data_IF_593249516409
#
_entry.id   IF_593249516409
#
_cell.length_a   1.000
_cell.length_b   1.000
_cell.length_c   1.000
_cell.angle_alpha   90.00
_cell.angle_beta   90.00
_cell.angle_gamma   90.00
#
_symmetry.space_group_name_H-M   'P 1'
#
loop_
_entity.id
_entity.type
_entity.pdbx_description
1 polymer ?
#
# COMPACT_ATOMS: atom_id res chain seq x y z
N UNK A 1 3.00 41.18 -33.95
CA UNK A 1 2.38 40.10 -34.49
C UNK A 1 2.96 38.74 -34.15
N UNK A 2 2.76 38.90 -32.46
CA UNK A 2 2.04 37.56 -32.30
C UNK A 2 2.27 36.58 -32.50
N UNK A 3 2.19 35.57 -30.88
CA UNK A 3 2.09 34.40 -30.25
C UNK A 3 1.36 34.02 -31.25
N UNK A 4 1.18 33.02 -31.80
CA UNK A 4 0.54 32.19 -32.42
C UNK A 4 0.41 30.56 -30.98
N UNK A 5 -0.57 30.58 -30.28
CA UNK A 5 -0.98 29.57 -29.61
C UNK A 5 -0.62 28.08 -30.37
N UNK A 6 -0.08 27.05 -29.43
CA UNK A 6 -0.23 26.03 -29.38
C UNK A 6 -1.32 25.63 -28.67
N UNK A 7 -2.51 25.24 -29.72
CA UNK A 7 -3.56 25.02 -29.02
C UNK A 7 -3.20 23.17 -28.43
N UNK A 8 -3.62 23.12 -27.11
CA UNK A 8 -3.39 21.74 -26.23
C UNK A 8 -4.86 21.28 -26.36
N UNK A 9 -5.18 21.16 -27.51
CA UNK A 9 -7.53 20.91 -27.32
C UNK A 9 -7.06 19.48 -28.15
N UNK A 10 -6.55 18.94 -28.44
CA UNK A 10 -7.18 17.41 -29.48
C UNK A 10 -5.82 16.29 -28.73
N UNK A 11 -6.07 15.55 -27.57
CA UNK A 11 -6.19 14.17 -27.47
C UNK A 11 -6.82 13.49 -26.76
N UNK A 12 -8.10 13.66 -26.98
CA UNK A 12 -9.19 12.85 -26.42
C UNK A 12 -9.80 11.79 -27.37
N UNK A 13 -9.50 10.97 -28.20
CA UNK A 13 -10.46 10.08 -29.60
C UNK A 13 -10.10 8.76 -28.69
N UNK A 14 -11.61 8.53 -28.06
CA UNK A 14 -11.92 7.45 -27.55
C UNK A 14 -12.48 6.97 -28.91
N UNK A 15 -12.37 5.23 -29.52
CA UNK A 15 -12.87 4.59 -30.17
C UNK A 15 -13.31 3.27 -29.44
N UNK A 16 -14.50 3.24 -29.90
CA UNK A 16 -15.49 2.27 -28.87
C UNK A 16 -15.94 1.52 -30.04
N UNK A 17 -15.18 0.09 -29.82
CA UNK A 17 -15.84 -1.18 -30.88
C UNK A 17 -16.77 -2.54 -30.31
N UNK A 18 -17.97 -2.22 -31.26
CA UNK A 18 -18.98 -3.17 -30.58
C UNK A 18 -18.85 -4.56 -30.93
N UNK A 19 -18.98 -5.44 -30.27
CA UNK A 19 -18.84 -6.95 -30.05
C UNK A 19 -20.02 -7.57 -29.84
N UNK A 20 -20.55 -8.50 -30.52
CA UNK A 20 -21.83 -9.26 -30.60
C UNK A 20 -21.67 -9.90 -28.77
N UNK A 21 -23.31 -10.01 -28.45
CA UNK A 21 -23.58 -9.95 -26.92
C UNK A 21 -23.12 -8.90 -26.26
N UNK A 22 -23.72 -7.58 -26.41
CA UNK A 22 -23.68 -6.47 -25.77
C UNK A 22 -22.44 -6.05 -24.41
N UNK A 23 -21.39 -5.98 -25.22
CA UNK A 23 -20.11 -5.69 -24.53
C UNK A 23 -19.51 -5.01 -25.81
N UNK A 24 -19.50 -3.50 -25.07
CA UNK A 24 -18.73 -2.45 -25.69
C UNK A 24 -17.42 -2.11 -25.45
N UNK A 25 -16.69 -2.15 -26.46
CA UNK A 25 -15.60 -2.19 -25.60
C UNK A 25 -14.11 -0.49 -26.05
N UNK A 26 -14.52 0.85 -25.04
CA UNK A 26 -14.12 1.57 -24.97
C UNK A 26 -12.10 1.68 -25.04
N UNK A 27 -11.55 1.89 -26.28
CA UNK A 27 -10.58 2.08 -26.42
C UNK A 27 -10.09 3.44 -26.25
N UNK A 28 -9.58 4.05 -25.05
CA UNK A 28 -9.08 5.37 -25.06
C UNK A 28 -7.57 5.42 -25.19
N UNK A 29 -6.89 6.26 -25.94
CA UNK A 29 -5.48 6.12 -26.42
C UNK A 29 -4.71 7.44 -25.05
N UNK A 30 -4.63 6.33 -23.95
CA UNK A 30 -3.79 6.97 -22.40
C UNK A 30 -2.42 5.72 -23.31
N UNK A 31 -1.44 5.95 -23.40
CA UNK A 31 -0.03 4.81 -23.49
C UNK A 31 0.15 3.86 -22.09
N UNK A 32 -0.32 4.67 -21.37
CA UNK A 32 -0.76 4.26 -19.72
C UNK A 32 -1.40 3.44 -19.52
N UNK A 33 -2.86 3.36 -19.95
CA UNK A 33 -4.02 2.34 -20.36
C UNK A 33 -3.68 0.98 -20.89
N UNK A 34 -3.42 1.51 -22.07
CA UNK A 34 -2.40 0.42 -23.05
C UNK A 34 -1.67 -0.50 -22.43
N UNK A 35 -0.57 -0.30 -21.65
CA UNK A 35 0.14 -1.47 -21.36
C UNK A 35 -0.71 -2.16 -19.83
N UNK A 36 -1.56 -1.37 -18.78
CA UNK A 36 -2.12 -1.72 -18.14
C UNK A 36 -3.43 -2.95 -18.95
N UNK A 37 -3.86 -2.52 -20.13
CA UNK A 37 -4.71 -3.37 -20.73
C UNK A 37 -4.31 -4.64 -21.55
N UNK A 38 -2.89 -4.26 -21.85
CA UNK A 38 -2.16 -5.43 -22.60
C UNK A 38 -2.13 -6.36 -21.42
N UNK A 39 -1.55 -6.11 -20.44
CA UNK A 39 -0.93 -7.29 -19.39
C UNK A 39 -2.14 -7.78 -18.86
N UNK A 40 -3.53 -7.27 -19.12
CA UNK A 40 -5.14 -7.93 -18.38
C UNK A 40 -5.36 -9.00 -19.54
N UNK A 41 -5.27 -8.46 -20.81
CA UNK A 41 -5.36 -9.18 -22.12
C UNK A 41 -4.50 -10.47 -22.21
N UNK A 42 -2.99 -10.32 -22.13
CA UNK A 42 -2.31 -11.34 -21.46
C UNK A 42 -2.63 -12.36 -20.77
N UNK A 43 -2.91 -11.72 -19.61
CA UNK A 43 -2.71 -12.35 -18.85
C UNK A 43 -4.44 -13.57 -18.46
N UNK A 44 -5.59 -13.19 -19.13
CA UNK A 44 -6.64 -13.94 -19.56
C UNK A 44 -7.05 -15.20 -20.39
N UNK A 45 -5.60 -14.20 -21.78
CA UNK A 45 -5.54 -15.33 -23.12
C UNK A 45 -4.82 -16.30 -22.17
N UNK A 46 -3.88 -16.44 -21.48
CA UNK A 46 -2.99 -17.20 -20.90
C UNK A 46 -3.71 -18.58 -19.88
N UNK A 47 -5.36 -17.73 -19.21
CA UNK A 47 -6.18 -18.68 -18.53
C UNK A 47 -7.17 -19.13 -19.38
N UNK A 48 -7.20 -19.04 -20.74
CA UNK A 48 -8.36 -19.77 -21.20
C UNK A 48 -7.33 -21.06 -22.10
N UNK A 49 -6.17 -21.54 -21.68
CA UNK A 49 -5.66 -22.85 -21.81
C UNK A 49 -6.37 -23.45 -20.75
N UNK A 50 -6.77 -24.39 -21.63
CA UNK A 50 -7.86 -25.80 -21.08
C UNK A 50 -7.03 -26.62 -19.79
N UNK A 51 -7.87 -26.44 -18.65
CA UNK A 51 -7.33 -27.27 -17.22
C UNK A 51 -6.65 -28.70 -17.51
N UNK A 52 -5.22 -28.66 -17.17
CA UNK A 52 -5.12 -30.22 -16.63
C UNK A 52 -5.54 -30.52 -15.61
N UNK A 53 -6.73 -31.93 -15.72
CA UNK A 53 -7.54 -31.95 -14.49
C UNK A 53 -6.58 -32.45 -12.91
N UNK A 54 -6.84 -31.83 -11.93
CA UNK A 54 -6.62 -31.63 -10.81
C UNK A 54 -6.37 -31.05 -10.51
N UNK A 55 -7.13 -30.39 -9.05
CA UNK A 55 -6.86 -29.85 -8.07
C UNK A 55 -7.89 -28.35 -8.18
N UNK A 56 -9.01 -27.48 -7.52
CA UNK A 56 -9.03 -27.23 -6.16
C UNK A 56 -9.57 -25.42 -6.91
N UNK A 57 -10.74 -24.86 -7.22
CA UNK A 57 -11.48 -23.59 -7.70
C UNK A 57 -10.89 -22.92 -6.42
N UNK A 58 -10.40 -23.15 -5.27
CA UNK A 58 -9.84 -22.18 -4.49
C UNK A 58 -8.77 -21.20 -4.54
N UNK A 59 -7.58 -22.39 -5.56
CA UNK A 59 -6.57 -22.06 -5.78
C UNK A 59 -6.70 -20.56 -6.63
N UNK A 60 -7.58 -20.77 -7.68
CA UNK A 60 -8.12 -19.93 -8.63
C UNK A 60 -8.22 -18.29 -8.05
N UNK A 61 -9.18 -18.38 -7.35
CA UNK A 61 -9.53 -17.22 -6.67
C UNK A 61 -8.65 -16.40 -6.11
N UNK A 62 -8.06 -17.19 -5.05
CA UNK A 62 -6.78 -16.83 -4.57
C UNK A 62 -5.96 -16.19 -5.61
N UNK A 63 -5.40 -16.59 -6.32
CA UNK A 63 -4.53 -16.56 -7.70
C UNK A 63 -4.72 -15.08 -8.30
N UNK A 64 -6.32 -14.91 -8.38
CA UNK A 64 -6.98 -13.84 -8.80
C UNK A 64 -7.18 -12.51 -8.30
N UNK A 65 -7.40 -12.42 -6.86
CA UNK A 65 -7.55 -11.83 -5.72
C UNK A 65 -5.79 -11.17 -6.28
N UNK A 66 -4.79 -11.96 -5.32
CA UNK A 66 -3.45 -11.97 -5.67
C UNK A 66 -3.06 -11.17 -7.02
N UNK A 67 -3.43 -11.38 -8.14
CA UNK A 67 -2.84 -11.23 -9.40
C UNK A 67 -3.33 -9.15 -9.82
N UNK A 68 -5.11 -9.59 -9.30
CA UNK A 68 -5.67 -8.24 -9.41
C UNK A 68 -5.07 -6.89 -8.37
N UNK A 69 -4.91 -7.89 -7.15
CA UNK A 69 -3.51 -6.98 -6.00
C UNK A 69 -2.78 -6.63 -6.68
N UNK A 70 -1.88 -7.33 -7.73
CA UNK A 70 -0.42 -6.83 -8.62
C UNK A 70 -0.86 -6.01 -9.43
N UNK A 71 -1.46 -6.42 -10.31
CA UNK A 71 -1.92 -5.34 -11.38
C UNK A 71 -2.37 -4.00 -10.88
N UNK A 72 -3.17 -3.69 -10.21
CA UNK A 72 -4.26 -2.58 -9.32
C UNK A 72 -2.80 -1.73 -8.67
N UNK A 73 -1.80 -2.30 -7.61
CA UNK A 73 -0.81 -1.90 -6.89
C UNK A 73 0.45 -1.29 -7.45
N UNK A 74 0.28 -1.98 -8.60
CA UNK A 74 1.93 -1.46 -9.48
C UNK A 74 1.41 -0.47 -10.14
N UNK A 75 1.05 0.78 -9.75
CA UNK A 75 1.98 1.96 -10.76
C UNK A 75 3.65 2.10 -10.93
N UNK A 76 3.28 2.32 -11.43
CA UNK A 76 4.85 3.12 -12.24
C UNK A 76 5.24 4.27 -11.91
N UNK A 77 6.04 4.80 -10.70
CA UNK A 77 6.12 6.17 -10.11
C UNK A 77 6.60 6.30 -11.74
N UNK A 78 6.16 7.42 -12.47
CA UNK A 78 6.49 8.50 -13.53
C UNK A 78 6.58 9.87 -12.71
N UNK A 79 7.95 9.85 -13.02
CA UNK A 79 8.77 11.49 -12.20
C UNK A 79 8.53 12.05 -13.76
N UNK A 80 7.91 13.25 -13.75
CA UNK A 80 8.08 14.40 -14.97
C UNK A 80 9.46 14.70 -14.62
N UNK A 81 10.62 14.31 -15.39
CA UNK A 81 11.84 15.10 -15.31
C UNK A 81 11.81 16.45 -15.77
N UNK A 82 11.72 17.49 -14.97
CA UNK A 82 11.93 18.63 -15.39
C UNK A 82 13.20 19.35 -14.32
N UNK A 83 13.76 20.09 -15.62
CA UNK A 83 15.38 20.13 -15.32
C UNK A 83 16.00 20.54 -13.83
N UNK A 84 17.01 19.90 -13.84
CA UNK A 84 17.82 19.59 -12.39
C UNK A 84 18.56 21.62 -11.91
N UNK A 85 18.12 22.45 -11.12
CA UNK A 85 18.89 23.60 -10.66
C UNK A 85 19.07 22.62 -9.24
N UNK A 86 19.91 23.29 -8.79
CA UNK A 86 20.89 22.63 -7.26
C UNK A 86 20.18 23.78 -6.48
N UNK A 87 19.01 23.14 -5.72
CA UNK A 87 18.78 23.41 -4.67
C UNK A 87 18.29 22.53 -3.65
N UNK A 88 18.39 22.44 -2.29
CA UNK A 88 17.98 21.39 -1.03
C UNK A 88 16.44 21.12 -1.33
N UNK A 89 15.85 20.03 -2.14
CA UNK A 89 14.39 20.21 -2.60
C UNK A 89 14.16 19.27 -1.43
N UNK A 90 12.58 20.17 -0.96
CA UNK A 90 11.83 20.22 -0.18
C UNK A 90 10.98 18.76 -0.54
N UNK A 91 11.29 17.86 -0.21
CA UNK A 91 10.14 16.38 -0.28
C UNK A 91 9.06 16.69 0.00
N UNK A 92 7.95 16.36 -0.70
CA UNK A 92 6.71 16.99 -0.20
C UNK A 92 6.08 15.52 -1.42
N UNK A 93 4.84 14.94 -0.21
CA UNK A 93 4.39 13.68 -0.69
C UNK A 93 2.84 14.21 -0.71
N UNK A 94 1.74 13.81 -1.76
CA UNK A 94 0.38 14.42 -2.64
C UNK A 94 -0.35 13.01 -2.11
N UNK A 95 -1.08 13.18 -1.29
CA UNK A 95 -2.41 12.15 -1.32
C UNK A 95 -3.02 11.49 -2.71
N UNK A 96 -2.83 10.62 -2.93
CA UNK A 96 -4.11 9.95 -4.24
C UNK A 96 -5.40 9.54 -3.53
N UNK A 97 -6.69 10.02 -4.71
CA UNK A 97 -7.76 9.93 -4.16
C UNK A 97 -8.25 8.51 -3.75
N UNK A 98 -7.40 7.37 -3.95
CA UNK A 98 -7.91 5.70 -3.91
C UNK A 98 -7.38 5.27 -2.37
N UNK A 99 -8.31 5.17 -1.59
CA UNK A 99 -8.10 4.25 -0.59
C UNK A 99 -8.68 2.87 -0.47
N UNK A 100 -7.79 2.29 0.25
CA UNK A 100 -8.31 0.54 0.37
C UNK A 100 -8.49 0.29 1.80
N UNK A 101 -9.57 -0.22 2.25
CA UNK A 101 -9.70 -0.90 3.69
C UNK A 101 -9.01 -2.02 3.34
N UNK A 102 -8.94 -2.96 4.65
CA UNK A 102 -8.30 -4.47 4.73
C UNK A 102 -7.94 -4.97 6.54
N UNK A 103 -7.60 -6.06 6.29
CA UNK A 103 -7.99 -6.14 7.85
C UNK A 103 -6.50 -7.21 7.98
N UNK A 104 -5.25 -6.71 8.71
CA UNK A 104 -3.99 -7.52 8.78
C UNK A 104 -4.26 -8.71 9.65
N UNK A 105 -3.26 -9.30 9.38
CA UNK A 105 -3.11 -11.25 10.62
C UNK A 105 -1.35 -11.22 10.71
N UNK A 106 -1.07 -11.88 11.57
CA UNK A 106 0.33 -12.05 11.11
C UNK A 106 0.35 -13.58 10.65
N UNK A 107 1.67 -13.70 10.47
CA UNK A 107 2.16 -15.07 9.78
C UNK A 107 1.52 -16.46 10.98
N UNK A 108 1.11 -16.10 12.19
CA UNK A 108 0.48 -17.33 13.14
C UNK A 108 -0.72 -16.89 13.03
N UNK A 109 -1.48 -16.11 12.56
CA UNK A 109 -2.89 -16.05 12.29
C UNK A 109 -3.47 -15.06 13.28
N UNK A 110 -2.38 -14.32 14.64
CA UNK A 110 -2.94 -13.75 15.19
C UNK A 110 -3.71 -12.37 14.30
N UNK A 111 -4.57 -12.08 14.96
CA UNK A 111 -5.18 -10.99 14.55
C UNK A 111 -5.17 -9.39 15.30
N UNK A 112 -5.23 -8.20 14.17
CA UNK A 112 -4.42 -6.92 15.10
C UNK A 112 -5.57 -6.39 15.56
N UNK A 113 -5.84 -5.60 16.97
CA UNK A 113 -6.81 -5.30 17.74
C UNK A 113 -6.40 -3.92 18.32
N UNK A 114 -7.50 -3.06 18.59
CA UNK A 114 -7.17 -1.93 18.80
C UNK A 114 -7.03 -1.79 20.29
N UNK A 115 -6.40 -1.35 21.22
CA UNK A 115 -7.05 -1.29 23.14
C UNK A 115 -6.53 0.21 22.96
N UNK A 116 -8.09 0.85 23.29
CA UNK A 116 -8.50 2.40 23.13
C UNK A 116 -7.68 2.79 24.04
N UNK A 117 -7.86 1.83 25.34
CA UNK A 117 -6.87 2.91 26.72
C UNK A 117 -5.95 2.60 27.11
N UNK A 118 -4.98 2.10 26.16
CA UNK A 118 -3.37 2.06 25.87
C UNK A 118 -2.86 3.01 24.80
N UNK A 119 -4.20 3.27 23.90
CA UNK A 119 -3.72 3.63 22.64
C UNK A 119 -2.81 2.46 21.71
N UNK A 120 -2.94 1.66 22.11
CA UNK A 120 -2.14 0.43 21.41
C UNK A 120 -2.55 -0.32 20.44
N UNK A 121 -2.34 -1.25 19.36
CA UNK A 121 -2.35 -2.23 18.37
C UNK A 121 -1.95 -3.25 19.23
N UNK A 122 -2.38 -4.52 19.27
CA UNK A 122 -2.14 -6.16 20.17
C UNK A 122 -2.23 -6.61 18.50
N UNK A 123 -1.96 -8.08 18.38
CA UNK A 123 -1.98 -9.10 17.83
C UNK A 123 -2.30 -10.24 18.31
N UNK A 124 -3.42 -10.58 18.10
CA UNK A 124 -4.20 -11.85 19.04
C UNK A 124 -4.96 -12.88 18.64
N UNK A 125 -4.65 -14.09 19.46
CA UNK A 125 -5.58 -15.34 18.24
C UNK A 125 -6.97 -14.95 19.03
N UNK A 126 -7.99 -14.44 18.07
CA UNK A 126 -9.56 -14.40 18.54
C UNK A 126 -10.06 -15.52 17.98
N UNK A 127 -11.26 -15.88 19.11
CA UNK A 127 -12.36 -16.44 19.22
C UNK A 127 -13.17 -16.67 18.53
N UNK A 128 -14.13 -17.45 17.78
CA UNK A 128 -15.53 -17.55 16.93
C UNK A 128 -16.52 -16.23 17.66
N UNK A 129 -16.77 -15.14 16.96
CA UNK A 129 -17.63 -14.32 17.01
C UNK A 129 -17.26 -13.01 17.88
N UNK A 130 -15.94 -12.94 17.87
CA UNK A 130 -15.00 -11.99 18.04
C UNK A 130 -14.51 -10.98 16.88
N UNK A 131 -14.99 -11.21 16.07
CA UNK A 131 -14.01 -10.74 14.64
C UNK A 131 -14.74 -9.83 14.12
N UNK A 132 -15.54 -8.92 15.02
CA UNK A 132 -15.69 -7.39 14.98
C UNK A 132 -15.14 -6.43 15.54
N UNK A 133 -13.70 -6.98 16.57
CA UNK A 133 -12.79 -6.42 17.38
C UNK A 133 -11.23 -6.33 16.13
N UNK A 134 -11.36 -6.89 15.22
CA UNK A 134 -10.64 -6.78 14.32
C UNK A 134 -10.26 -5.29 13.66
N UNK A 135 -9.15 -5.05 13.66
CA UNK A 135 -9.01 -3.33 13.68
C UNK A 135 -9.49 -3.74 11.45
N UNK A 136 -10.47 -2.68 11.23
CA UNK A 136 -10.10 -2.20 9.82
C UNK A 136 -9.34 -1.28 9.50
N UNK A 137 -8.35 -1.27 8.68
CA UNK A 137 -6.91 -0.53 8.27
C UNK A 137 -8.27 0.57 6.96
N UNK A 138 -7.55 1.57 7.08
CA UNK A 138 -7.56 2.49 5.57
C UNK A 138 -5.85 2.98 5.42
N UNK A 139 -5.47 2.56 3.99
CA UNK A 139 -4.43 2.48 3.28
C UNK A 139 -4.70 4.03 2.32
N UNK A 140 -4.02 4.77 2.28
CA UNK A 140 -3.97 5.91 1.44
C UNK A 140 -2.86 6.15 1.14
N UNK A 141 -2.40 5.82 -0.33
CA UNK A 141 -1.39 6.32 -1.32
C UNK A 141 -0.75 7.95 -2.04
N UNK A 142 0.13 7.86 -1.53
CA UNK A 142 1.23 8.92 -1.14
C UNK A 142 2.18 8.83 -2.55
N UNK A 143 2.43 9.82 -3.50
CA UNK A 143 3.14 10.22 -4.79
C UNK A 143 4.18 10.91 -4.20
N UNK A 144 5.33 11.04 -4.17
CA UNK A 144 6.31 11.62 -4.12
C UNK A 144 6.50 13.27 -5.23
N UNK A 145 6.65 14.40 -4.49
CA UNK A 145 6.92 15.56 -5.55
C UNK A 145 8.23 15.09 -6.61
N UNK A 146 8.88 14.98 -5.99
CA UNK A 146 10.36 14.13 -6.83
C UNK A 146 10.56 12.82 -7.12
N UNK A 147 11.37 12.45 -7.64
CA UNK A 147 12.05 11.33 -7.72
C UNK A 147 12.65 10.90 -6.21
N UNK A 148 11.67 10.47 -5.44
CA UNK A 148 12.88 8.92 -4.60
C UNK A 148 13.43 7.76 -5.11
N UNK A 149 14.60 7.70 -4.57
CA UNK A 149 15.00 6.02 -5.21
C UNK A 149 14.58 5.08 -4.82
N UNK A 150 13.51 4.92 -3.76
CA UNK A 150 12.87 4.05 -3.47
C UNK A 150 11.71 3.47 -3.78
N UNK A 151 11.57 2.22 -4.63
CA UNK A 151 10.61 1.86 -5.30
C UNK A 151 9.10 1.49 -4.85
N UNK A 152 9.57 1.90 -3.63
CA UNK A 152 8.05 1.19 -2.61
C UNK A 152 6.88 1.62 -2.98
N UNK A 153 5.50 1.73 -3.05
CA UNK A 153 4.22 2.37 -2.29
C UNK A 153 4.46 3.02 -1.26
N UNK A 154 4.48 4.27 -1.37
CA UNK A 154 4.18 4.94 0.23
C UNK A 154 2.80 5.17 0.07
N UNK A 155 2.72 4.97 1.81
CA UNK A 155 1.61 4.97 2.17
C UNK A 155 1.30 5.39 3.74
N UNK A 156 -0.06 5.55 4.11
CA UNK A 156 -0.66 6.31 5.47
C UNK A 156 -1.41 5.05 5.58
N UNK A 157 -1.33 4.74 6.98
CA UNK A 157 -2.10 3.62 7.47
C UNK A 157 -3.01 4.54 8.46
N UNK A 158 -4.13 3.90 8.52
CA UNK A 158 -5.36 4.51 9.55
C UNK A 158 -6.37 3.79 10.04
N UNK A 159 -6.51 3.44 11.11
CA UNK A 159 -7.53 2.77 12.06
C UNK A 159 -9.04 3.51 12.14
N UNK A 160 -9.23 4.55 11.96
CA UNK A 160 -10.75 5.66 12.14
C UNK A 160 -9.84 6.94 10.68
N UNK A 161 -11.01 7.17 11.01
CA UNK A 161 -10.72 9.01 9.75
C UNK A 161 -9.50 9.75 10.51
N UNK A 162 -9.48 9.68 11.93
CA UNK A 162 -8.36 10.21 12.63
C UNK A 162 -7.30 9.98 13.49
N UNK A 163 -7.46 8.98 13.53
CA UNK A 163 -6.35 7.97 14.04
C UNK A 163 -5.46 7.18 13.23
N UNK A 164 -4.01 7.48 13.25
CA UNK A 164 -3.13 7.57 12.19
C UNK A 164 -1.97 6.55 12.85
N UNK A 165 -1.58 5.44 12.22
CA UNK A 165 0.02 5.30 12.53
C UNK A 165 1.11 6.22 12.63
N UNK A 166 1.85 6.51 12.98
CA UNK A 166 3.38 7.17 13.18
C UNK A 166 4.37 6.61 13.52
N UNK A 167 5.46 7.40 13.29
CA UNK A 167 6.68 6.64 14.28
C UNK A 167 7.33 7.86 14.88
N UNK A 168 7.81 7.53 16.06
CA UNK A 168 9.11 8.62 16.55
C UNK A 168 10.08 7.78 16.83
N UNK A 169 10.76 8.89 17.26
CA UNK A 169 11.91 8.07 18.00
C UNK A 169 12.50 8.73 19.06
N UNK A 170 12.70 7.71 19.87
CA UNK A 170 13.67 8.19 21.30
C UNK A 170 14.95 7.97 21.23
N UNK A 171 15.35 8.19 22.41
CA UNK A 171 17.34 8.26 22.33
C UNK A 171 17.63 6.56 22.01
N UNK A 172 16.76 5.23 22.07
CA UNK A 172 17.36 4.28 21.90
C UNK A 172 16.61 3.37 20.68
N UNK A 173 15.28 3.98 20.08
CA UNK A 173 14.41 3.14 19.83
C UNK A 173 13.21 3.89 18.98
N UNK A 174 12.92 3.14 18.32
CA UNK A 174 11.84 3.63 17.07
C UNK A 174 10.71 3.37 17.59
N UNK A 175 9.40 4.42 18.11
CA UNK A 175 7.91 3.80 18.76
C UNK A 175 6.97 3.98 17.95
N UNK A 176 6.28 3.31 17.00
CA UNK A 176 4.87 3.17 16.54
C UNK A 176 3.74 3.69 17.64
N UNK A 177 2.91 4.61 16.97
CA UNK A 177 1.99 5.01 18.05
C UNK A 177 0.42 5.44 17.22
N UNK A 178 -0.11 5.26 17.94
CA UNK A 178 -1.12 5.64 17.35
C UNK A 178 -1.51 7.11 17.65
N UNK A 179 -1.99 8.17 16.63
CA UNK A 179 -2.14 9.17 16.82
C UNK A 179 -2.63 10.60 16.27
N UNK A 180 -3.54 10.92 16.51
CA UNK A 180 -4.94 11.63 16.30
C UNK A 180 -4.25 13.07 15.58
N UNK A 181 -4.77 13.15 13.98
CA UNK A 181 -4.49 14.32 13.03
C UNK A 181 -5.89 14.00 12.20
N UNK A 182 -5.98 15.74 12.05
CA UNK A 182 -6.98 16.12 11.16
C UNK A 182 -6.37 15.65 9.55
N UNK A 183 -7.49 15.42 8.74
CA UNK A 183 -7.13 14.88 7.39
C UNK A 183 -6.51 16.26 6.34
N UNK A 184 -7.29 17.29 6.76
CA UNK A 184 -6.87 18.81 5.91
C UNK A 184 -5.11 18.79 6.32
N UNK A 185 -4.41 18.27 6.89
CA UNK A 185 -3.02 18.08 7.46
C UNK A 185 -2.35 16.92 6.97
N UNK A 186 -3.26 16.03 6.45
CA UNK A 186 -3.05 14.91 5.70
C UNK A 186 -2.69 14.57 4.07
N UNK A 187 -3.46 15.82 3.72
CA UNK A 187 -3.42 15.87 2.02
C UNK A 187 -2.68 16.18 1.13
N UNK A 188 -1.53 16.78 1.92
CA UNK A 188 0.14 16.92 1.31
C UNK A 188 1.00 16.98 2.87
N UNK A 189 1.88 15.67 2.61
CA UNK A 189 2.90 15.26 3.85
C UNK A 189 4.21 16.21 3.28
N UNK A 190 4.94 16.92 4.05
CA UNK A 190 6.24 17.52 3.72
C UNK A 190 7.04 17.42 5.09
N UNK A 191 8.14 17.33 4.59
CA UNK A 191 9.46 15.87 5.50
C UNK A 191 10.19 17.20 5.79
N UNK A 192 10.08 18.70 5.94
CA UNK A 192 10.64 19.32 6.75
C UNK A 192 9.35 20.05 8.07
N UNK A 193 8.38 19.58 7.92
CA UNK A 193 7.16 19.51 8.62
C UNK A 193 7.22 18.33 10.30
N UNK A 194 8.08 17.44 9.63
CA UNK A 194 8.12 16.27 10.43
C UNK A 194 6.94 15.29 10.06
N UNK A 195 6.09 15.45 9.09
CA UNK A 195 4.49 14.88 8.92
C UNK A 195 5.37 13.69 8.38
N UNK A 196 6.17 13.36 7.30
CA UNK A 196 6.45 11.87 7.36
C UNK A 196 6.66 11.10 7.74
N UNK A 197 6.39 11.26 9.29
CA UNK A 197 6.67 10.29 10.35
C UNK A 197 5.34 9.24 10.24
N UNK A 198 4.41 10.05 9.48
CA UNK A 198 2.90 8.95 9.09
C UNK A 198 3.33 7.95 8.07
N UNK A 199 4.39 8.21 7.26
CA UNK A 199 4.28 7.23 6.00
C UNK A 199 5.39 6.57 6.15
N UNK A 200 4.95 5.09 5.29
CA UNK A 200 5.25 3.81 5.26
C UNK A 200 5.50 3.43 3.71
N UNK A 201 6.67 2.93 3.75
CA UNK A 201 6.91 2.48 2.37
C UNK A 201 5.94 0.59 2.17
N UNK A 202 4.91 0.95 1.60
CA UNK A 202 4.78 -0.98 1.71
C UNK A 202 5.39 -1.68 0.47
N UNK A 203 5.98 -3.01 1.24
CA UNK A 203 6.65 -4.09 -0.09
C UNK A 203 5.41 -5.01 0.05
N UNK A 204 5.72 -5.61 -0.89
CA UNK A 204 5.11 -6.98 -1.41
C UNK A 204 6.30 -8.24 -1.18
N UNK A 205 6.05 -9.31 -0.34
CA UNK A 205 6.96 -10.28 -0.25
C UNK A 205 6.43 -11.57 -0.16
N UNK A 206 6.51 -12.34 -1.36
CA UNK A 206 5.76 -13.29 -2.06
C UNK A 206 4.51 -12.77 -2.04
N UNK A 207 3.10 -13.76 -2.17
CA UNK A 207 1.76 -13.87 -2.41
C UNK A 207 0.70 -13.49 -1.55
N UNK A 208 1.24 -12.89 -0.48
CA UNK A 208 -0.05 -12.01 0.24
C UNK A 208 1.03 -11.18 1.41
N UNK A 209 2.86 -11.53 1.83
CA UNK A 209 2.93 -10.79 3.19
C UNK A 209 3.22 -9.46 2.59
N UNK A 210 2.95 -8.54 3.52
CA UNK A 210 3.60 -7.21 3.43
C UNK A 210 3.77 -6.83 4.37
N UNK A 211 5.00 -5.66 4.40
CA UNK A 211 6.08 -5.02 4.92
C UNK A 211 6.06 -3.64 5.17
N UNK A 212 5.91 -2.86 5.92
CA UNK A 212 5.18 -1.39 6.37
C UNK A 212 7.03 -1.14 7.04
N UNK A 213 7.76 -0.53 6.18
CA UNK A 213 9.15 0.34 6.47
C UNK A 213 8.96 1.90 6.43
N UNK A 214 8.94 2.40 7.91
CA UNK A 214 9.59 4.09 8.62
C UNK A 214 9.71 4.35 6.39
N UNK A 215 8.85 5.73 6.47
CA UNK A 215 9.78 6.61 5.31
C UNK A 215 11.13 7.26 6.63
N UNK A 216 10.47 7.83 7.69
CA UNK A 216 11.49 8.58 8.38
C UNK A 216 12.27 7.85 8.86
N UNK A 217 11.88 6.65 9.46
CA UNK A 217 13.27 5.74 10.22
C UNK A 217 13.57 4.73 9.24
N UNK A 218 14.13 4.67 8.10
CA UNK A 218 14.33 3.44 7.12
C UNK A 218 15.00 2.74 7.70
N UNK A 219 14.61 1.24 7.50
CA UNK A 219 15.36 0.18 8.08
C UNK A 219 14.59 -0.38 9.07
N UNK A 220 13.44 0.54 9.19
CA UNK A 220 12.64 -0.22 10.55
C UNK A 220 11.27 -0.62 10.47
N UNK A 221 10.86 -1.60 10.86
CA UNK A 221 9.28 -1.99 9.99
C UNK A 221 8.42 -2.62 11.12
N UNK A 222 7.13 -2.61 10.54
CA UNK A 222 5.96 -2.89 11.72
C UNK A 222 5.75 -4.05 11.69
N UNK A 223 6.08 -4.79 13.13
CA UNK A 223 5.90 -6.22 13.25
C UNK A 223 5.22 -6.60 14.28
N UNK A 224 5.02 -8.16 14.31
CA UNK A 224 4.25 -8.14 15.84
C UNK A 224 5.43 -9.28 16.79
N UNK A 225 4.80 -8.72 18.07
CA UNK A 225 5.94 -9.25 19.33
C UNK A 225 5.32 -11.27 19.15
N UNK A 226 6.39 -11.82 18.84
CA UNK A 226 6.16 -13.50 19.05
C UNK A 226 5.67 -13.64 20.56
N UNK A 227 5.44 -12.63 21.86
CA UNK A 227 5.19 -13.47 23.17
C UNK A 227 3.46 -13.03 23.19
N UNK A 228 3.36 -13.67 23.14
CA UNK A 228 1.38 -13.59 24.00
C UNK A 228 1.24 -12.85 25.27
N UNK A 229 2.34 -12.59 26.35
CA UNK A 229 1.85 -12.22 27.36
C UNK A 229 1.78 -10.30 27.27
N UNK A 230 2.44 -9.68 26.05
CA UNK A 230 2.72 -8.53 25.46
C UNK A 230 2.81 -8.57 24.10
N UNK A 231 1.67 -8.68 23.13
CA UNK A 231 1.01 -9.77 22.18
C UNK A 231 1.11 -8.30 21.04
N UNK A 232 2.07 -6.95 21.30
CA UNK A 232 2.43 -5.67 20.76
C UNK A 232 2.58 -5.80 19.33
N UNK A 233 2.33 -4.51 18.37
CA UNK A 233 2.53 -4.52 17.42
C UNK A 233 3.90 -3.07 17.56
N UNK A 234 4.88 -3.15 16.77
CA UNK A 234 5.75 -2.33 17.41
C UNK A 234 6.58 -2.49 16.11
N UNK A 235 7.40 -1.14 16.46
CA UNK A 235 8.54 -1.02 14.82
C UNK A 235 9.28 -1.79 15.46
N UNK A 236 10.75 -2.57 14.73
CA UNK A 236 11.98 -3.42 14.48
C UNK A 236 12.84 -3.25 13.42
N UNK A 237 13.84 -3.22 13.87
CA UNK A 237 15.01 -3.00 12.43
C UNK A 237 14.75 -4.94 12.12
N UNK A 238 15.14 -4.39 10.61
CA UNK A 238 15.26 -5.52 9.49
C UNK A 238 16.93 -6.05 10.14
N UNK A 239 17.06 -6.53 11.40
CA UNK A 239 18.61 -7.51 11.31
C UNK A 239 18.61 -8.30 10.22
N UNK A 240 19.49 -8.22 9.44
CA UNK A 240 19.55 -8.94 8.20
C UNK A 240 20.62 -10.25 8.84
N UNK A 241 19.61 -11.41 9.13
CA UNK A 241 20.23 -12.94 9.40
C UNK A 241 21.19 -13.25 10.42
N UNK A 242 21.65 -11.71 11.47
CA UNK A 242 22.64 -12.20 12.38
C UNK A 242 22.04 -11.54 13.74
N UNK A 243 21.30 -11.78 14.34
CA UNK A 243 21.65 -12.49 15.85
C UNK A 243 20.03 -12.92 16.12
N UNK A 244 19.91 -14.06 16.75
CA UNK A 244 18.95 -14.90 17.41
C UNK A 244 18.28 -13.96 18.82
N UNK A 245 17.17 -14.23 18.58
CA UNK A 245 16.02 -14.08 20.11
C UNK A 245 15.15 -13.34 20.06
N UNK A 246 14.62 -13.11 19.15
CA UNK A 246 13.16 -12.63 19.28
C UNK A 246 12.52 -12.96 17.46
N UNK A 247 12.16 -14.10 17.39
CA UNK A 247 11.15 -14.64 16.31
C UNK A 247 9.91 -13.16 15.85
N UNK A 248 10.33 -12.02 15.43
CA UNK A 248 9.08 -11.35 15.43
C UNK A 248 8.30 -11.39 14.07
N UNK A 249 7.14 -11.57 13.99
CA UNK A 249 6.50 -11.63 12.64
C UNK A 249 5.77 -11.03 11.43
N UNK A 250 6.64 -11.34 10.37
CA UNK A 250 6.00 -10.38 9.41
C UNK A 250 4.09 -10.74 9.25
N UNK A 251 3.75 -9.03 8.42
CA UNK A 251 2.29 -8.94 8.35
C UNK A 251 1.72 -9.91 7.40
N UNK A 252 0.76 -10.38 7.42
CA UNK A 252 0.29 -10.54 5.80
C UNK A 252 -1.31 -10.27 5.94
N UNK A 253 -1.66 -9.72 4.67
CA UNK A 253 -3.47 -8.96 4.64
C UNK A 253 -3.94 -10.10 4.15
N UNK A 254 -5.28 -10.06 4.97
CA UNK A 254 -6.60 -10.45 4.56
C UNK A 254 -7.46 -9.74 4.09
N UNK A 255 -7.43 -9.72 2.66
CA UNK A 255 -8.99 -8.79 2.28
C UNK A 255 -9.92 -9.85 2.14
N UNK A 256 -11.27 -9.24 2.56
CA UNK A 256 -12.61 -9.76 2.46
C UNK A 256 -13.15 -8.78 0.84
N UNK A 257 -13.17 -9.48 0.01
CA UNK A 257 -14.31 -9.14 -0.86
C UNK A 257 -15.45 -9.71 -0.39
#
# INVERSE_FOLDING_TARGET
MSLNDFDLSQDEKEKVFELEDNLDLIVSYNRRTLKKMVNLVMTINKMQMPPSEGSSDLRYVFLFSSLFFLLLFTETVVCKDENVSSGERRVSFTRTGSRTEFKLSDMSQRHIVHFSEEMKLKAITLKAGYCHLKVNFTMSRYNPTSCSNNSGMTVLLSITKNLHLSCTKTDKEVILNLEECCEEKLKEIKKDEDMDRFLFFKKITGKSQWSFESVKYCGWFIKTSPEDTEPLVEMCEDDGDAKRNKRINSLKIKSFL
#
